data_IF_996246928887
#
_entry.id   IF_996246928887
#
_cell.length_a   1.000
_cell.length_b   1.000
_cell.length_c   1.000
_cell.angle_alpha   90.00
_cell.angle_beta   90.00
_cell.angle_gamma   90.00
#
_symmetry.space_group_name_H-M   'P 1'
#
loop_
_entity.id
_entity.type
_entity.pdbx_description
1 polymer ?
#
# COMPACT_ATOMS: atom_id res chain seq x y z
N UNK A 1 6.13 -1.59 -7.02
CA UNK A 1 5.76 -2.65 -6.96
C UNK A 1 7.00 -3.08 -6.26
N UNK A 2 6.76 -3.95 -5.26
CA UNK A 2 6.98 -4.30 -4.05
C UNK A 2 8.24 -5.69 -4.43
N UNK A 3 9.37 -5.64 -4.51
CA UNK A 3 10.58 -6.43 -4.68
C UNK A 3 11.37 -6.90 -2.94
N UNK A 4 11.34 -7.87 -2.99
CA UNK A 4 12.95 -7.84 -1.66
C UNK A 4 13.56 -9.17 -2.49
N UNK A 5 14.91 -9.11 -1.75
CA UNK A 5 15.87 -9.95 -2.02
C UNK A 5 16.28 -10.32 -0.65
N UNK A 6 16.09 -11.69 -0.99
CA UNK A 6 16.19 -12.82 0.05
C UNK A 6 17.53 -13.45 0.32
N UNK A 7 18.56 -13.11 1.07
CA UNK A 7 19.59 -13.66 1.69
C UNK A 7 19.98 -15.03 1.86
N UNK A 8 20.65 -15.58 1.64
CA UNK A 8 21.01 -17.26 1.31
C UNK A 8 21.00 -17.81 2.45
N UNK A 9 20.79 -17.73 4.18
CA UNK A 9 20.56 -17.69 5.16
C UNK A 9 19.67 -16.97 6.31
N UNK A 10 18.33 -16.41 5.22
CA UNK A 10 17.37 -15.74 6.17
C UNK A 10 16.19 -17.02 6.08
N UNK A 11 15.16 -17.27 7.28
CA UNK A 11 14.22 -17.91 7.30
C UNK A 11 13.21 -17.05 6.52
N UNK A 12 12.29 -17.66 5.36
CA UNK A 12 11.19 -17.71 4.44
C UNK A 12 10.30 -16.70 5.58
N UNK A 13 10.14 -16.96 6.45
CA UNK A 13 9.14 -16.26 7.40
C UNK A 13 9.39 -14.81 7.43
N UNK A 14 11.17 -14.73 7.88
CA UNK A 14 11.36 -12.94 7.88
C UNK A 14 11.13 -12.60 6.54
N UNK A 15 11.62 -13.47 5.68
CA UNK A 15 11.46 -12.60 3.97
C UNK A 15 9.59 -12.37 3.70
N UNK A 16 9.22 -13.33 4.16
CA UNK A 16 7.60 -12.77 3.89
C UNK A 16 7.23 -11.46 4.77
N UNK A 17 7.10 -11.48 6.31
CA UNK A 17 7.06 -10.20 6.76
C UNK A 17 7.60 -8.83 6.23
N UNK A 18 8.89 -8.98 5.94
CA UNK A 18 9.04 -7.61 5.67
C UNK A 18 8.73 -6.80 3.83
N UNK A 19 8.48 -8.54 3.32
CA UNK A 19 7.27 -8.21 2.42
C UNK A 19 5.72 -7.47 2.56
N UNK A 20 5.58 -8.19 3.53
CA UNK A 20 4.35 -7.53 3.70
C UNK A 20 4.20 -6.05 4.03
N UNK A 21 5.47 -6.00 5.49
CA UNK A 21 5.82 -4.70 5.19
C UNK A 21 5.69 -3.50 4.48
N UNK A 22 6.81 -4.06 3.36
CA UNK A 22 6.83 -3.55 1.98
C UNK A 22 5.50 -2.81 1.49
N UNK A 23 4.60 -3.93 1.13
CA UNK A 23 3.15 -3.77 0.76
C UNK A 23 2.48 -2.80 1.61
N UNK A 24 2.35 -2.77 2.90
CA UNK A 24 1.83 -1.77 3.68
C UNK A 24 2.28 -0.73 3.44
N UNK A 25 3.62 -0.16 3.53
CA UNK A 25 4.16 1.15 3.13
C UNK A 25 4.05 1.40 2.15
N UNK A 26 4.03 0.78 0.31
CA UNK A 26 3.54 1.14 -0.47
C UNK A 26 1.88 1.74 -1.10
N UNK A 27 1.39 0.88 0.19
CA UNK A 27 -0.30 1.47 0.06
C UNK A 27 -0.84 1.16 -1.02
N UNK A 28 -0.44 0.11 -1.69
CA UNK A 28 -1.10 -0.55 -3.09
C UNK A 28 -2.44 -1.07 -2.28
N UNK A 29 -3.09 -1.72 -1.53
CA UNK A 29 -4.23 -1.92 -1.21
C UNK A 29 -5.57 -0.72 -1.08
N UNK A 30 -4.67 0.18 -0.22
CA UNK A 30 -5.42 2.09 -0.45
C UNK A 30 -5.65 2.14 -1.78
N UNK A 31 -4.59 2.34 -2.72
CA UNK A 31 -4.95 2.68 -3.46
C UNK A 31 -5.81 2.04 -4.49
N UNK A 32 -5.61 0.46 -4.20
CA UNK A 32 -7.02 -0.48 -5.20
C UNK A 32 -8.63 -0.35 -4.77
N UNK A 33 -8.26 -0.16 -3.12
CA UNK A 33 -9.86 0.52 -2.94
C UNK A 33 -9.89 1.80 -2.62
N UNK A 34 -9.50 2.67 -2.64
CA UNK A 34 -9.74 4.35 -3.67
C UNK A 34 -9.88 4.18 -5.22
N UNK A 35 -9.51 3.27 -5.63
CA UNK A 35 -10.04 2.95 -7.44
C UNK A 35 -10.90 2.29 -7.66
N UNK A 36 -11.04 1.50 -6.96
CA UNK A 36 -11.96 0.60 -6.87
C UNK A 36 -13.56 0.95 -8.04
N UNK A 37 -14.00 2.34 -7.35
CA UNK A 37 -14.87 2.68 -8.05
C UNK A 37 -14.80 4.39 -8.70
N UNK A 38 -15.61 4.72 -9.60
CA UNK A 38 -14.89 6.33 -10.19
C UNK A 38 -15.76 7.08 -9.14
N UNK A 39 -14.48 8.06 -8.40
CA UNK A 39 -15.07 9.02 -7.48
C UNK A 39 -15.24 10.36 -8.16
N UNK A 40 -16.18 11.40 -8.38
CA UNK A 40 -16.02 12.44 -8.75
C UNK A 40 -14.90 13.49 -8.04
N UNK A 41 -14.64 14.45 -9.36
CA UNK A 41 -13.26 15.01 -8.40
C UNK A 41 -13.68 15.92 -7.17
N UNK A 42 -14.77 16.39 -7.30
CA UNK A 42 -15.45 17.14 -5.60
C UNK A 42 -15.12 16.39 -4.84
N UNK A 43 -15.60 15.40 -4.79
CA UNK A 43 -15.87 14.24 -3.51
C UNK A 43 -14.08 13.27 -3.51
N UNK A 44 -13.65 13.86 -4.00
CA UNK A 44 -11.50 13.15 -4.26
C UNK A 44 -11.31 14.77 -3.44
N UNK A 45 -11.43 16.02 -3.54
CA UNK A 45 -11.11 16.83 -2.83
C UNK A 45 -11.61 16.82 -1.43
N UNK A 46 -12.82 16.90 -1.43
CA UNK A 46 -13.40 16.64 -0.06
C UNK A 46 -12.55 15.91 0.81
N UNK A 47 -12.46 14.14 0.56
CA UNK A 47 -11.91 13.27 0.85
C UNK A 47 -10.47 13.74 1.46
N UNK A 48 -9.64 14.02 0.19
CA UNK A 48 -8.36 14.65 0.39
C UNK A 48 -8.01 15.76 1.46
N UNK A 49 -9.30 16.57 1.82
CA UNK A 49 -8.91 17.68 3.09
C UNK A 49 -9.63 17.00 4.34
N UNK A 50 -10.03 16.23 4.39
CA UNK A 50 -10.12 15.35 5.79
C UNK A 50 -9.21 14.84 6.08
N UNK A 51 -8.31 13.93 5.06
CA UNK A 51 -7.23 13.44 5.49
C UNK A 51 -6.65 14.18 5.87
N UNK A 52 -6.04 15.25 5.94
CA UNK A 52 -5.26 16.06 6.21
C UNK A 52 -5.24 16.86 7.38
N UNK A 53 -6.26 16.96 8.08
CA UNK A 53 -6.66 17.14 9.64
C UNK A 53 -6.80 16.16 10.41
#
# INVERSE_FOLDING_TARGET
MPKINVGANEPLEKALRRFKKKIEIEGILRTLKARKHYEKPSERKRRKRKMAW
#
